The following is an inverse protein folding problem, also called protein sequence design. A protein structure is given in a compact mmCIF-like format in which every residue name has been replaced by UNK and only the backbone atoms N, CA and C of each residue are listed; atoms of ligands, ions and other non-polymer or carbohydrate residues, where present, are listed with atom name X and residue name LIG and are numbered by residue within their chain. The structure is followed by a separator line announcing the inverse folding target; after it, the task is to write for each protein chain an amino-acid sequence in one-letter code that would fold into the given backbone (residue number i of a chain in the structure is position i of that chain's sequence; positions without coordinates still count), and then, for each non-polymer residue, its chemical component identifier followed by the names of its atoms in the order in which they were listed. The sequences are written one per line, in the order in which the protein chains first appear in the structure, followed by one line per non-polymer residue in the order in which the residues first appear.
data_IF_015763008583
#
_entry.id   IF_015763008583
#
_cell.length_a   1.000
_cell.length_b   1.000
_cell.length_c   1.000
_cell.angle_alpha   90.00
_cell.angle_beta   90.00
_cell.angle_gamma   90.00
#
_symmetry.space_group_name_H-M   'P 1'
#
loop_
_entity.id
_entity.type
_entity.pdbx_description
1 polymer ?
#
# COMPACT_ATOMS: atom_id res chain seq x y z
N UNK A 1 27.29 6.79 -7.23
CA UNK A 1 27.52 5.27 -7.53
C UNK A 1 28.35 5.53 -8.70
N UNK A 2 29.37 4.68 -8.75
CA UNK A 2 30.41 5.00 -10.48
C UNK A 2 30.11 3.98 -11.01
N UNK A 3 30.27 4.29 -12.49
CA UNK A 3 29.73 3.89 -14.06
C UNK A 3 30.19 2.18 -13.75
N UNK A 4 30.84 1.68 -12.23
CA UNK A 4 30.89 0.27 -12.44
C UNK A 4 29.94 -0.78 -12.11
N UNK A 5 29.03 -0.37 -11.89
CA UNK A 5 28.06 -0.88 -11.48
C UNK A 5 26.42 -1.38 -12.15
N UNK A 6 27.08 -1.17 -13.48
CA UNK A 6 26.32 -1.76 -14.77
C UNK A 6 25.82 -3.17 -14.99
N UNK A 7 26.88 -3.92 -14.43
CA UNK A 7 26.48 -5.53 -14.02
C UNK A 7 25.52 -5.61 -12.80
N UNK A 8 24.90 -4.93 -12.05
CA UNK A 8 24.21 -4.87 -10.77
C UNK A 8 22.79 -5.14 -11.12
N UNK A 9 22.01 -4.60 -11.96
CA UNK A 9 20.89 -4.31 -12.33
C UNK A 9 20.76 -5.80 -13.86
N UNK A 10 21.00 -6.97 -13.54
CA UNK A 10 20.48 -8.13 -14.18
C UNK A 10 19.65 -8.65 -13.33
N UNK A 11 18.65 -9.08 -14.20
CA UNK A 11 17.20 -9.93 -13.49
C UNK A 11 17.47 -11.03 -14.41
N UNK A 12 17.75 -12.16 -13.44
CA UNK A 12 17.48 -13.35 -13.38
C UNK A 12 16.10 -14.53 -13.56
N UNK A 13 16.36 -14.84 -14.29
CA UNK A 13 15.00 -15.90 -14.94
C UNK A 13 14.36 -16.57 -13.57
N UNK A 14 15.49 -17.31 -12.68
CA UNK A 14 15.64 -18.29 -12.42
C UNK A 14 14.43 -17.61 -10.93
N UNK A 15 14.77 -16.46 -9.76
CA UNK A 15 14.28 -15.79 -9.00
C UNK A 15 13.09 -15.23 -9.27
N UNK A 16 12.84 -15.23 -10.45
CA UNK A 16 11.35 -14.95 -11.31
C UNK A 16 10.26 -15.98 -10.77
N UNK A 17 11.10 -17.24 -11.89
CA UNK A 17 10.15 -18.20 -11.84
C UNK A 17 10.03 -18.68 -10.39
N UNK A 18 10.91 -18.49 -9.33
CA UNK A 18 10.89 -19.31 -7.66
C UNK A 18 9.61 -18.26 -6.49
N UNK A 19 9.85 -16.58 -7.57
CA UNK A 19 8.97 -15.76 -6.83
C UNK A 19 7.48 -16.40 -7.20
N UNK A 20 7.10 -16.56 -8.75
CA UNK A 20 5.85 -16.76 -9.38
C UNK A 20 5.47 -18.36 -9.16
N UNK A 21 6.23 -19.14 -8.84
CA UNK A 21 5.91 -20.30 -8.16
C UNK A 21 5.46 -20.43 -6.68
N UNK A 22 6.13 -19.94 -6.07
CA UNK A 22 5.91 -19.63 -4.84
C UNK A 22 4.07 -18.65 -4.46
N UNK A 23 3.83 -17.71 -5.77
CA UNK A 23 2.79 -16.63 -5.51
C UNK A 23 1.55 -17.67 -5.91
N UNK A 24 1.98 -18.53 -7.20
CA UNK A 24 0.71 -19.47 -7.42
C UNK A 24 0.35 -20.87 -6.71
N UNK A 25 1.78 -21.41 -5.94
CA UNK A 25 1.34 -22.11 -4.79
C UNK A 25 0.37 -22.13 -3.34
N UNK A 26 1.03 -20.73 -3.10
CA UNK A 26 0.20 -19.94 -2.25
C UNK A 26 -1.09 -19.57 -2.14
N UNK A 27 -1.40 -18.77 -3.58
CA UNK A 27 -3.15 -18.83 -4.10
C UNK A 27 -3.78 -19.72 -5.06
N UNK A 28 -3.40 -21.11 -4.68
CA UNK A 28 -3.96 -22.09 -5.32
C UNK A 28 -5.23 -22.32 -5.07
N UNK A 29 -5.72 -22.35 -3.85
CA UNK A 29 -6.89 -22.52 -3.30
C UNK A 29 -7.74 -21.15 -4.33
N UNK A 30 -7.31 -20.16 -4.32
CA UNK A 30 -8.37 -19.03 -5.04
C UNK A 30 -8.28 -19.08 -6.46
N UNK A 31 -7.27 -19.59 -7.10
CA UNK A 31 -7.11 -19.85 -8.33
C UNK A 31 -7.54 -21.10 -9.03
N UNK A 32 -7.47 -22.09 -8.24
CA UNK A 32 -8.02 -23.44 -9.33
C UNK A 32 -8.64 -24.34 -8.18
N UNK A 33 -8.57 -23.85 -6.97
CA UNK A 33 -9.84 -24.78 -6.09
C UNK A 33 -11.11 -23.90 -5.68
N UNK A 34 -11.59 -23.39 -6.35
CA UNK A 34 -13.17 -23.11 -6.33
C UNK A 34 -13.08 -21.50 -4.76
N UNK A 35 -12.41 -21.79 -4.25
CA UNK A 35 -12.00 -20.84 -2.88
C UNK A 35 -11.94 -19.31 -3.24
N UNK A 36 -12.62 -18.31 -2.44
CA UNK A 36 -12.68 -16.68 -2.42
C UNK A 36 -12.35 -16.50 -0.78
N UNK A 37 -11.91 -15.06 -1.07
CA UNK A 37 -11.10 -14.25 0.48
C UNK A 37 -12.66 -13.75 0.94
N UNK A 38 -13.12 -13.52 1.72
CA UNK A 38 -14.45 -13.51 2.73
C UNK A 38 -13.59 -12.80 4.03
N UNK A 39 -12.68 -12.15 4.73
CA UNK A 39 -12.17 -12.13 5.95
C UNK A 39 -12.63 -10.28 5.81
N UNK A 40 -13.55 -10.04 6.68
CA UNK A 40 -13.58 -9.10 7.38
C UNK A 40 -14.08 -7.57 6.24
N UNK A 41 -13.51 -6.86 5.83
CA UNK A 41 -14.35 -6.02 5.16
C UNK A 41 -14.74 -6.66 3.44
N UNK A 42 -13.85 -7.62 3.09
CA UNK A 42 -13.94 -8.45 1.82
C UNK A 42 -15.72 -8.44 1.82
N UNK A 43 -16.00 -9.12 2.95
CA UNK A 43 -17.00 -10.06 2.69
C UNK A 43 -18.49 -8.55 2.93
N UNK A 44 -18.13 -7.55 3.42
CA UNK A 44 -19.32 -6.77 4.03
C UNK A 44 -19.02 -5.62 3.01
N UNK A 45 -17.91 -5.18 2.41
CA UNK A 45 -18.01 -3.82 1.23
C UNK A 45 -17.36 -4.80 0.30
N UNK A 46 -16.43 -5.51 0.23
CA UNK A 46 -15.37 -5.72 -1.15
C UNK A 46 -16.05 -6.69 -1.58
N UNK A 47 -16.73 -7.37 -1.78
CA UNK A 47 -17.27 -8.71 -2.66
C UNK A 47 -18.69 -7.90 -3.54
N UNK A 48 -19.72 -6.89 -2.28
CA UNK A 48 -20.91 -7.02 -2.74
C UNK A 48 -20.79 -5.40 -3.83
N UNK A 49 -19.51 -4.89 -3.51
CA UNK A 49 -19.16 -3.26 -4.21
C UNK A 49 -18.89 -3.69 -6.00
N UNK A 50 -17.70 -4.97 -5.46
CA UNK A 50 -17.14 -5.37 -6.82
C UNK A 50 -18.02 -5.86 -7.40
N UNK A 51 -19.17 -6.59 -6.78
CA UNK A 51 -20.06 -7.70 -7.89
C UNK A 51 -21.06 -6.69 -8.50
N UNK A 52 -21.56 -5.62 -7.61
CA UNK A 52 -22.26 -4.63 -8.22
C UNK A 52 -21.41 -3.46 -9.22
N UNK A 53 -20.26 -3.49 -9.19
CA UNK A 53 -19.49 -2.86 -10.45
C UNK A 53 -19.13 -3.36 -11.81
N UNK A 54 -18.61 -4.74 -11.25
CA UNK A 54 -18.93 -6.09 -12.15
C UNK A 54 -20.25 -5.99 -12.98
N UNK A 55 -21.17 -5.98 -12.36
CA UNK A 55 -22.66 -6.06 -13.01
C UNK A 55 -22.78 -5.36 -13.88
N UNK A 56 -22.65 -4.10 -13.16
CA UNK A 56 -22.65 -2.23 -13.83
C UNK A 56 -21.94 -2.22 -15.44
N UNK A 57 -21.07 -2.65 -15.69
CA UNK A 57 -19.94 -2.83 -16.47
C UNK A 57 -20.70 -3.35 -17.29
N UNK A 58 -20.84 -4.74 -17.06
CA UNK A 58 -21.92 -5.96 -18.34
C UNK A 58 -22.79 -5.18 -18.84
N UNK A 59 -23.51 -4.33 -18.19
CA UNK A 59 -24.73 -3.49 -18.82
C UNK A 59 -24.58 -2.22 -19.90
N UNK A 60 -22.95 -2.35 -20.00
CA UNK A 60 -22.34 -1.19 -20.86
C UNK A 60 -22.18 0.24 -19.90
N UNK A 61 -22.64 0.19 -18.70
CA UNK A 61 -22.61 1.73 -17.49
C UNK A 61 -21.23 1.93 -17.19
N UNK A 62 -21.27 2.73 -15.97
CA UNK A 62 -20.39 3.27 -15.43
C UNK A 62 -21.16 3.29 -14.28
N UNK A 63 -20.57 3.04 -12.83
CA UNK A 63 -21.10 3.09 -11.65
C UNK A 63 -21.39 4.09 -11.04
N UNK A 64 -22.06 4.99 -10.92
CA UNK A 64 -22.22 6.26 -10.37
C UNK A 64 -22.92 6.19 -9.30
N UNK A 65 -23.92 5.40 -9.34
CA UNK A 65 -24.87 5.49 -8.32
C UNK A 65 -25.12 3.91 -7.85
N UNK A 66 -25.48 3.76 -6.86
CA UNK A 66 -25.60 2.43 -6.24
C UNK A 66 -27.40 2.28 -5.64
N UNK A 67 -28.15 1.98 -5.97
CA UNK A 67 -29.70 1.92 -5.94
C UNK A 67 -29.52 1.01 -4.42
N UNK A 68 -28.97 0.04 -4.20
CA UNK A 68 -29.17 -1.05 -3.19
C UNK A 68 -29.53 -0.84 -1.84
N UNK A 69 -28.63 0.15 -1.42
CA UNK A 69 -27.54 0.78 -0.45
C UNK A 69 -28.22 1.94 -0.03
N UNK A 70 -29.18 1.96 1.48
CA UNK A 70 -29.88 3.31 2.16
C UNK A 70 -30.67 3.87 0.71
N UNK A 71 -31.61 3.35 0.38
CA UNK A 71 -32.29 3.75 -1.31
C UNK A 71 -31.53 4.76 -2.44
N UNK A 72 -30.34 4.12 -2.30
CA UNK A 72 -29.13 4.93 -3.16
C UNK A 72 -28.42 5.62 -2.33
N UNK A 73 -27.16 5.67 -2.85
CA UNK A 73 -25.62 6.18 -2.57
C UNK A 73 -24.79 6.25 -3.61
N UNK A 74 -24.05 7.56 -3.65
CA UNK A 74 -22.84 7.82 -4.65
C UNK A 74 -22.26 6.53 -4.73
N UNK A 75 -21.43 6.16 -5.82
CA UNK A 75 -20.79 5.17 -5.76
C UNK A 75 -19.51 4.97 -6.54
N UNK A 76 -19.21 6.26 -7.83
CA UNK A 76 -18.02 6.38 -8.08
C UNK A 76 -16.94 7.49 -7.38
N UNK A 77 -17.95 8.56 -6.47
CA UNK A 77 -17.24 9.48 -5.79
C UNK A 77 -17.04 9.23 -4.83
N UNK A 78 -17.15 7.63 -4.00
CA UNK A 78 -16.47 7.39 -2.99
C UNK A 78 -15.35 7.14 -2.94
N UNK A 79 -14.40 6.90 -3.93
CA UNK A 79 -12.92 6.41 -4.25
C UNK A 79 -12.78 5.12 -3.84
N UNK A 80 -12.84 4.22 -2.93
CA UNK A 80 -12.63 3.17 -2.17
C UNK A 80 -13.24 2.39 -3.35
N UNK A 81 -14.46 2.04 -3.14
CA UNK A 81 -14.47 1.17 -4.26
C UNK A 81 -13.49 1.13 -5.40
N UNK A 82 -13.32 2.02 -6.12
CA UNK A 82 -12.19 2.22 -6.75
C UNK A 82 -13.31 2.22 -8.62
N UNK A 83 -13.97 2.53 -8.43
CA UNK A 83 -15.22 2.28 -9.77
C UNK A 83 -14.07 3.09 -11.22
N UNK A 84 -13.23 3.47 -11.02
CA UNK A 84 -12.55 4.21 -11.98
C UNK A 84 -11.12 3.45 -12.40
N UNK A 85 -11.06 2.35 -11.84
CA UNK A 85 -9.77 2.06 -11.72
C UNK A 85 -9.53 1.02 -12.87
N UNK A 86 -8.10 1.51 -14.13
CA UNK A 86 -8.57 0.04 -15.12
C UNK A 86 -7.76 -1.36 -15.12
N UNK A 87 -7.58 -1.63 -13.79
CA UNK A 87 -7.18 -2.79 -13.75
C UNK A 87 -8.61 -3.67 -13.00
N UNK A 88 -9.58 -2.79 -13.05
CA UNK A 88 -10.84 -4.04 -13.02
C UNK A 88 -11.35 -4.66 -14.07
N UNK A 89 -10.96 -4.82 -15.23
CA UNK A 89 -10.44 -5.40 -16.07
C UNK A 89 -10.59 -6.76 -16.00
N UNK A 90 -9.97 -6.99 -14.94
CA UNK A 90 -9.66 -8.63 -14.30
C UNK A 90 -10.94 -8.97 -13.64
N UNK A 91 -11.60 -8.37 -13.33
CA UNK A 91 -13.11 -8.76 -12.92
C UNK A 91 -13.53 -9.80 -14.24
N UNK A 92 -13.57 -9.37 -15.20
CA UNK A 92 -14.15 -9.82 -16.38
C UNK A 92 -13.21 -11.25 -17.13
N UNK A 93 -12.06 -11.78 -15.71
CA UNK A 93 -11.81 -13.41 -16.48
C UNK A 93 -12.71 -13.96 -16.24
N UNK A 94 -13.19 -14.71 -16.41
CA UNK A 94 -13.90 -16.25 -16.24
C UNK A 94 -15.00 -15.65 -15.80
N UNK A 95 -15.59 -16.21 -14.76
CA UNK A 95 -16.76 -15.63 -13.70
C UNK A 95 -15.81 -14.85 -12.55
N UNK A 96 -16.82 -14.48 -11.92
CA UNK A 96 -16.67 -12.96 -11.14
C UNK A 96 -16.15 -13.68 -9.93
N UNK A 97 -16.65 -14.87 -8.98
CA UNK A 97 -15.26 -15.03 -7.66
C UNK A 97 -13.86 -15.01 -8.85
N UNK A 98 -13.98 -16.12 -9.57
CA UNK A 98 -12.39 -15.85 -10.51
C UNK A 98 -11.79 -14.26 -10.69
N UNK A 99 -12.80 -13.58 -11.64
CA UNK A 99 -11.99 -12.47 -11.66
C UNK A 99 -11.56 -11.99 -10.84
N UNK A 100 -12.69 -11.95 -9.08
CA UNK A 100 -12.31 -11.06 -8.34
C UNK A 100 -10.67 -11.33 -7.61
N UNK A 101 -10.89 -12.41 -7.52
CA UNK A 101 -9.75 -13.50 -6.90
C UNK A 101 -8.42 -13.18 -7.61
N UNK A 102 -8.51 -13.14 -9.33
CA UNK A 102 -7.26 -12.67 -9.78
C UNK A 102 -6.75 -11.14 -9.67
N UNK A 103 -8.35 -10.42 -9.53
CA UNK A 103 -7.74 -8.98 -9.32
C UNK A 103 -7.05 -9.07 -8.49
N UNK A 104 -7.11 -9.29 -6.69
CA UNK A 104 -6.34 -9.67 -5.87
C UNK A 104 -4.76 -10.08 -5.82
N UNK A 105 -4.88 -11.41 -6.44
CA UNK A 105 -3.99 -12.21 -6.83
C UNK A 105 -2.50 -11.34 -7.32
N UNK A 106 -3.23 -10.16 -8.86
CA UNK A 106 -2.10 -9.74 -9.62
C UNK A 106 -1.79 -8.65 -8.60
N UNK A 107 -2.65 -7.76 -8.04
CA UNK A 107 -1.77 -6.99 -7.14
C UNK A 107 -0.65 -7.24 -5.99
N UNK A 108 -0.95 -8.68 -5.58
CA UNK A 108 -0.15 -8.55 -5.13
C UNK A 108 0.92 -9.33 -5.69
N UNK A 109 0.43 -9.99 -6.57
CA UNK A 109 2.09 -10.00 -7.83
C UNK A 109 2.73 -8.81 -8.01
N UNK A 110 2.11 -7.98 -7.97
CA UNK A 110 3.20 -6.69 -8.52
C UNK A 110 3.97 -5.86 -7.58
N UNK A 111 3.28 -6.01 -5.99
CA UNK A 111 4.11 -6.13 -4.91
C UNK A 111 5.17 -6.49 -4.72
N UNK A 112 5.45 -8.25 -5.07
CA UNK A 112 6.05 -8.87 -4.86
C UNK A 112 7.59 -8.81 -6.02
N UNK A 113 6.88 -8.88 -7.32
CA UNK A 113 7.78 -8.51 -8.17
C UNK A 113 8.78 -7.11 -8.09
N UNK A 114 7.52 -5.90 -8.11
CA UNK A 114 8.34 -4.30 -7.89
C UNK A 114 8.95 -4.73 -6.79
N UNK A 115 8.96 -5.12 -5.69
CA UNK A 115 10.40 -5.18 -4.78
C UNK A 115 11.64 -5.66 -5.04
N UNK A 116 11.44 -6.83 -5.70
CA UNK A 116 12.47 -7.85 -6.14
C UNK A 116 13.09 -6.47 -7.12
N UNK A 117 12.59 -6.14 -8.09
CA UNK A 117 13.27 -5.19 -9.07
C UNK A 117 14.03 -3.61 -8.05
N UNK A 118 13.14 -3.49 -7.59
CA UNK A 118 13.86 -2.95 -6.90
C UNK A 118 14.79 -2.68 -5.70
N UNK A 119 15.00 -3.81 -5.41
CA UNK A 119 16.13 -4.29 -4.42
C UNK A 119 17.49 -4.75 -5.75
N UNK A 120 17.23 -5.04 -6.79
CA UNK A 120 17.85 -5.53 -8.04
C UNK A 120 18.84 -3.93 -8.40
N UNK A 121 17.55 -2.90 -8.43
CA UNK A 121 18.45 -1.88 -8.94
C UNK A 121 19.53 -0.88 -7.68
N UNK A 122 18.52 -1.52 -6.26
CA UNK A 122 19.97 -1.02 -4.90
C UNK A 122 20.87 -1.58 -5.40
N UNK A 123 21.12 -2.64 -5.76
CA UNK A 123 22.61 -3.33 -5.89
C UNK A 123 22.33 -4.56 -4.75
N UNK A 124 21.57 -4.77 -4.60
CA UNK A 124 21.15 -5.86 -3.78
C UNK A 124 21.15 -7.33 -4.48
N UNK A 125 22.27 -8.72 -3.73
CA UNK A 125 22.08 -10.04 -4.91
C UNK A 125 20.70 -10.48 -4.74
N UNK A 126 20.98 -11.70 -6.27
CA UNK A 126 20.00 -11.63 -6.37
C UNK A 126 19.14 -12.47 -5.35
N UNK A 127 19.78 -13.35 -4.49
CA UNK A 127 19.11 -14.17 -2.72
C UNK A 127 18.45 -12.87 -2.16
N UNK A 128 19.22 -12.09 -2.22
CA UNK A 128 18.88 -10.79 -1.04
C UNK A 128 17.25 -9.91 -2.06
N UNK A 129 17.43 -9.74 -2.66
CA UNK A 129 15.64 -9.31 -3.60
C UNK A 129 14.89 -10.65 -3.42
N UNK A 130 15.17 -12.01 -4.04
CA UNK A 130 14.10 -12.45 -3.67
C UNK A 130 12.97 -12.92 -2.58
N UNK A 131 14.70 -12.63 -1.05
CA UNK A 131 14.32 -12.99 0.28
C UNK A 131 13.11 -11.43 0.64
N UNK A 132 13.33 -10.45 0.21
CA UNK A 132 13.17 -8.95 0.57
C UNK A 132 11.42 -9.33 -0.14
N UNK A 133 11.62 -10.00 -1.55
CA UNK A 133 10.34 -9.79 -1.88
C UNK A 133 9.52 -11.01 -1.39
N UNK A 134 9.80 -11.66 -0.81
CA UNK A 134 9.29 -12.88 -0.34
C UNK A 134 8.84 -12.09 0.97
N UNK A 135 10.04 -11.41 1.77
CA UNK A 135 9.37 -10.92 2.97
C UNK A 135 7.87 -9.78 3.04
N UNK A 136 8.18 -9.44 1.61
CA UNK A 136 7.02 -8.44 1.33
C UNK A 136 5.53 -9.02 1.37
N UNK A 137 6.01 -10.31 0.34
CA UNK A 137 4.92 -10.53 -0.16
C UNK A 137 3.83 -11.87 0.90
N UNK A 138 4.68 -12.59 1.67
CA UNK A 138 4.23 -13.10 2.42
C UNK A 138 3.96 -12.74 3.68
N UNK A 139 4.56 -11.35 4.14
CA UNK A 139 4.58 -10.80 4.95
C UNK A 139 3.14 -10.73 5.86
N UNK A 140 2.94 -10.43 7.25
CA UNK A 140 1.70 -10.63 8.01
C UNK A 140 0.57 -9.31 7.23
N UNK A 141 1.47 -8.23 7.33
CA UNK A 141 0.78 -6.97 7.05
C UNK A 141 0.44 -7.09 5.66
N UNK A 142 1.39 -7.12 4.41
CA UNK A 142 0.41 -7.52 3.24
C UNK A 142 -0.79 -8.59 2.52
N UNK A 143 -0.53 -9.89 4.03
CA UNK A 143 -1.89 -10.36 3.58
C UNK A 143 -2.72 -10.10 4.43
N UNK A 144 -2.78 -9.17 5.33
CA UNK A 144 -3.25 -8.26 6.05
C UNK A 144 -4.42 -7.69 5.29
N UNK A 145 -3.23 -6.46 4.81
CA UNK A 145 -4.16 -5.76 4.12
C UNK A 145 -5.02 -6.35 2.51
N UNK A 146 -4.53 -7.48 2.11
CA UNK A 146 -5.97 -8.06 1.32
C UNK A 146 -7.52 -7.68 1.98
N UNK A 147 -8.04 -8.20 3.37
CA UNK A 147 -8.63 -7.58 3.82
C UNK A 147 -9.22 -6.31 3.63
N UNK A 148 -8.46 -4.95 3.48
CA UNK A 148 -8.92 -3.63 2.54
C UNK A 148 -8.36 -3.75 1.25
N UNK A 149 -9.33 -4.19 0.66
CA UNK A 149 -9.24 -3.88 -0.67
C UNK A 149 -8.65 -2.63 -1.46
N UNK A 150 -9.19 -1.63 -1.09
CA UNK A 150 -8.69 -0.22 -1.51
C UNK A 150 -7.02 0.54 -1.45
N UNK A 151 -6.55 -0.42 0.23
CA UNK A 151 -5.10 0.08 0.43
C UNK A 151 -4.45 -0.75 -0.39
N UNK A 152 -4.77 -2.56 -0.36
CA UNK A 152 -3.75 -3.44 -0.95
C UNK A 152 -3.33 -2.73 -2.67
N UNK A 153 -4.90 -2.27 -3.06
CA UNK A 153 -4.36 -1.86 -4.60
C UNK A 153 -4.09 -0.66 -4.87
N UNK A 154 -4.21 0.50 -3.76
CA UNK A 154 -3.34 1.68 -3.62
C UNK A 154 -1.83 1.62 -3.45
N UNK A 155 -1.40 0.64 -2.45
CA UNK A 155 -0.01 0.56 -2.17
C UNK A 155 0.75 -0.52 -2.58
N UNK A 156 0.36 -1.21 -3.02
CA UNK A 156 1.05 -2.50 -3.85
C UNK A 156 2.48 -1.28 -5.40
N UNK A 157 2.07 -0.48 -5.56
CA UNK A 157 2.44 0.76 -6.47
C UNK A 157 3.95 1.28 -6.30
N UNK A 158 3.35 1.53 -4.49
CA UNK A 158 4.76 2.25 -4.19
C UNK A 158 6.38 1.71 -4.74
N UNK A 159 6.85 1.06 -4.20
CA UNK A 159 7.81 0.23 -4.50
C UNK A 159 8.34 0.49 -6.31
N UNK A 160 7.44 0.54 -7.14
CA UNK A 160 7.08 0.60 -8.30
C UNK A 160 7.53 2.27 -8.92
N UNK A 161 6.79 3.23 -7.97
CA UNK A 161 7.08 4.74 -8.02
C UNK A 161 8.62 5.14 -7.53
N UNK A 162 8.68 4.36 -6.84
CA UNK A 162 10.18 4.46 -6.19
C UNK A 162 10.98 4.22 -6.83
N UNK A 163 11.58 3.13 -7.63
CA UNK A 163 11.83 2.31 -8.66
C UNK A 163 12.36 3.60 -9.64
N UNK A 164 11.11 4.25 -10.56
CA UNK A 164 10.85 5.07 -11.46
C UNK A 164 11.39 6.33 -11.19
N UNK A 165 11.51 7.15 -10.20
CA UNK A 165 11.80 8.13 -9.40
C UNK A 165 13.08 8.21 -9.06
N UNK A 166 13.86 6.71 -8.85
CA UNK A 166 15.17 6.47 -8.62
C UNK A 166 16.29 6.55 -9.82
N UNK A 167 15.52 6.08 -10.82
CA UNK A 167 16.04 5.71 -11.85
C UNK A 167 16.00 7.24 -12.78
N UNK A 168 14.93 7.75 -12.79
CA UNK A 168 15.04 9.06 -13.19
C UNK A 168 16.55 10.39 -12.43
N UNK A 169 16.07 9.62 -11.04
CA UNK A 169 17.70 10.69 -10.29
C UNK A 169 18.77 10.16 -11.18
N UNK A 170 18.83 9.37 -11.61
CA UNK A 170 20.22 9.06 -11.73
C UNK A 170 20.45 8.62 -13.10
N UNK A 171 19.54 8.71 -13.87
CA UNK A 171 19.45 9.03 -15.52
C UNK A 171 18.12 9.77 -16.06
N UNK A 172 18.24 11.42 -16.09
CA UNK A 172 16.77 11.35 -16.20
C UNK A 172 16.10 11.54 -17.52
N UNK A 173 14.92 11.20 -17.81
CA UNK A 173 14.40 10.65 -18.54
C UNK A 173 13.12 10.30 -18.16
N UNK A 174 12.32 11.45 -19.51
CA UNK A 174 10.90 11.25 -19.38
C UNK A 174 10.08 10.01 -19.20
N UNK A 175 10.38 8.73 -19.89
CA UNK A 175 9.68 7.62 -19.95
C UNK A 175 9.54 6.87 -18.55
N UNK A 176 10.28 7.62 -17.44
CA UNK A 176 10.80 7.65 -16.00
C UNK A 176 9.63 8.23 -15.34
N UNK A 177 9.89 9.22 -15.23
CA UNK A 177 8.32 10.14 -15.33
C UNK A 177 7.22 9.86 -15.44
N UNK A 178 6.43 9.52 -16.97
CA UNK A 178 5.29 8.95 -17.30
C UNK A 178 5.34 7.77 -16.54
N UNK A 179 6.18 7.20 -16.39
CA UNK A 179 6.01 5.78 -15.47
C UNK A 179 5.73 5.73 -14.17
N UNK A 180 6.68 6.74 -13.12
CA UNK A 180 6.12 6.89 -12.10
C UNK A 180 4.60 8.20 -11.93
N UNK A 181 4.19 8.67 -13.19
CA UNK A 181 3.48 8.90 -13.05
C UNK A 181 1.38 8.36 -13.35
N UNK A 182 1.99 7.11 -14.04
CA UNK A 182 0.85 6.60 -14.12
C UNK A 182 0.91 5.33 -13.16
N UNK A 183 1.74 5.01 -12.41
CA UNK A 183 1.55 4.36 -11.18
C UNK A 183 1.24 5.16 -10.15
N UNK A 184 0.91 5.93 -9.63
CA UNK A 184 0.56 7.56 -8.74
C UNK A 184 -0.90 7.42 -9.00
N UNK A 185 -1.22 7.66 -10.43
CA UNK A 185 -3.02 7.66 -11.03
C UNK A 185 -2.93 6.40 -10.55
N UNK A 186 -2.59 5.08 -10.71
CA UNK A 186 -2.61 3.84 -10.28
C UNK A 186 -2.92 3.55 -8.48
N UNK A 187 -2.45 4.49 -8.03
CA UNK A 187 -2.49 4.90 -6.26
C UNK A 187 -3.94 5.67 -6.17
N UNK A 188 -3.92 6.83 -6.56
CA UNK A 188 -4.86 7.69 -6.69
C UNK A 188 -6.41 6.55 -6.75
N UNK A 189 -6.91 5.97 -7.74
CA UNK A 189 -7.77 5.37 -8.53
C UNK A 189 -8.05 4.17 -7.57
N UNK A 190 -6.92 3.74 -6.83
CA UNK A 190 -7.28 2.40 -5.89
C UNK A 190 -8.14 2.80 -4.98
N UNK A 191 -8.24 3.86 -4.45
CA UNK A 191 -9.04 4.07 -3.51
C UNK A 191 -8.60 4.59 -1.76
N UNK A 192 -7.48 4.55 -2.06
CA UNK A 192 -6.84 5.03 -0.64
C UNK A 192 -5.94 6.48 -0.45
N UNK A 193 -6.37 7.39 -0.08
CA UNK A 193 -5.54 8.75 -0.41
C UNK A 193 -4.98 8.74 0.59
N UNK A 194 -4.88 8.24 1.70
CA UNK A 194 -3.73 7.89 3.15
C UNK A 194 -2.61 7.53 2.38
N UNK A 195 -2.69 6.27 1.54
CA UNK A 195 -1.37 5.33 0.94
C UNK A 195 -0.70 6.13 0.50
N UNK A 196 -1.52 6.59 -0.70
CA UNK A 196 -1.13 7.97 -2.14
C UNK A 196 0.17 9.03 -1.66
N UNK A 197 -0.82 9.45 -0.09
CA UNK A 197 0.36 10.42 0.73
C UNK A 197 1.67 9.70 0.89
N UNK A 198 1.49 8.84 1.78
CA UNK A 198 2.70 8.29 2.74
C UNK A 198 3.00 7.23 1.46
N UNK A 199 3.09 6.96 0.29
CA UNK A 199 3.90 6.78 -1.14
C UNK A 199 4.58 7.73 -1.47
N UNK A 200 3.76 8.96 -1.51
CA UNK A 200 4.23 10.09 -2.03
C UNK A 200 5.68 10.92 -1.20
N UNK A 201 5.36 10.54 0.23
CA UNK A 201 6.44 11.54 1.41
C UNK A 201 7.90 10.41 1.08
N UNK A 202 7.36 8.97 1.27
CA UNK A 202 8.08 8.29 1.27
C UNK A 202 9.11 8.30 0.37
N UNK A 203 8.82 8.27 -1.21
CA UNK A 203 9.41 8.25 -2.46
C UNK A 203 10.37 9.97 -2.50
N UNK A 204 9.22 10.51 -1.94
CA UNK A 204 10.16 12.07 -2.07
C UNK A 204 11.30 12.10 -0.75
N UNK A 205 11.08 11.81 0.53
CA UNK A 205 12.39 11.95 1.07
C UNK A 205 13.06 10.89 1.56
N UNK A 206 12.81 9.69 0.59
CA UNK A 206 14.07 8.67 -0.68
C UNK A 206 14.73 8.96 -1.36
N UNK A 207 13.98 9.86 -2.00
CA UNK A 207 15.06 10.78 -3.57
C UNK A 207 15.70 11.97 -2.54
N UNK A 208 15.44 12.25 -1.54
CA UNK A 208 16.56 12.94 -0.83
C UNK A 208 17.32 12.53 -0.04
N UNK A 209 17.31 11.60 0.51
CA UNK A 209 18.41 10.91 1.35
C UNK A 209 19.11 9.94 0.52
N UNK A 210 18.24 9.58 -0.20
CA UNK A 210 19.07 8.09 -0.78
C UNK A 210 19.86 8.10 -2.18
N UNK A 211 19.07 9.13 -2.77
CA UNK A 211 20.67 9.64 -3.90
C UNK A 211 21.71 10.33 -3.93
N UNK A 212 22.66 9.89 -4.17
CA UNK A 212 23.69 10.55 -4.35
C UNK A 212 24.37 11.87 -5.19
N UNK A 213 24.77 12.98 -5.05
CA UNK A 213 24.66 13.90 -5.64
C UNK A 213 25.54 15.41 -5.02
N UNK A 214 26.31 16.05 -5.76
CA UNK A 214 27.22 17.16 -5.47
C UNK A 214 26.18 18.33 -5.54
N UNK A 215 25.35 19.02 -4.56
CA UNK A 215 24.72 20.17 -4.86
C UNK A 215 23.42 20.61 -3.53
N UNK A 216 22.48 21.03 -4.07
CA UNK A 216 21.25 21.57 -3.63
C UNK A 216 20.31 20.19 -4.09
N UNK A 217 20.82 19.20 -3.10
CA UNK A 217 20.26 17.97 -2.92
C UNK A 217 18.28 17.78 -3.04
N UNK A 218 17.72 18.78 -2.43
CA UNK A 218 16.64 18.75 -2.68
C UNK A 218 16.32 19.25 -4.10
N UNK A 219 16.39 20.36 -4.46
CA UNK A 219 15.27 20.67 -5.75
C UNK A 219 15.21 19.98 -6.44
N UNK A 220 16.18 19.05 -7.08
CA UNK A 220 15.40 18.48 -8.23
C UNK A 220 14.40 16.98 -7.59
N UNK A 221 14.27 16.13 -6.42
CA UNK A 221 13.54 15.41 -6.15
C UNK A 221 12.39 16.38 -5.96
N UNK A 222 11.86 17.65 -5.21
CA UNK A 222 11.19 18.50 -5.16
C UNK A 222 10.43 18.59 -6.30
N UNK A 223 10.87 19.12 -7.37
CA UNK A 223 10.86 19.51 -8.39
C UNK A 223 9.87 18.31 -9.51
N UNK A 224 10.35 17.26 -9.24
CA UNK A 224 10.13 15.84 -9.67
C UNK A 224 9.16 15.15 -9.04
N UNK A 225 8.96 15.07 -7.71
CA UNK A 225 7.66 14.83 -7.03
C UNK A 225 6.70 15.54 -6.88
N UNK A 226 6.81 17.48 -7.14
CA UNK A 226 5.74 18.08 -7.38
C UNK A 226 5.03 18.31 -8.55
N UNK A 227 5.56 17.95 -9.73
CA UNK A 227 5.34 17.82 -10.95
C UNK A 227 4.58 15.80 -11.18
N UNK A 228 5.14 15.12 -10.48
CA UNK A 228 5.00 14.29 -10.66
C UNK A 228 2.90 13.97 -9.86
N UNK A 229 2.88 14.64 -8.65
CA UNK A 229 1.42 14.93 -7.41
C UNK A 229 0.77 15.96 -8.62
N UNK A 230 1.34 16.52 -8.99
CA UNK A 230 0.33 17.77 -9.63
C UNK A 230 -0.48 17.16 -11.06
N UNK A 231 0.81 16.40 -11.67
CA UNK A 231 0.36 15.62 -13.03
C UNK A 231 -0.91 14.63 -12.84
N UNK A 232 -0.31 14.06 -11.48
CA UNK A 232 -1.62 12.67 -11.32
C UNK A 232 -2.51 13.52 -10.64
N UNK A 233 -2.85 14.34 -9.76
CA UNK A 233 -3.89 15.02 -9.06
C UNK A 233 -4.70 15.34 -11.17
N UNK A 234 -4.26 16.22 -11.56
CA UNK A 234 -4.50 16.87 -12.93
C UNK A 234 -5.47 15.53 -13.92
N UNK A 235 -4.78 14.28 -13.83
CA UNK A 235 -4.97 13.35 -14.30
C UNK A 235 -6.40 12.43 -14.16
N UNK A 236 -6.24 12.51 -12.72
CA UNK A 236 -7.50 11.85 -11.75
C UNK A 236 -8.38 13.00 -11.24
N UNK A 237 -8.28 14.33 -12.05
CA UNK A 237 -9.39 15.33 -11.31
C UNK A 237 -11.29 14.92 -11.82
N UNK A 238 -11.58 14.21 -12.66
CA UNK A 238 -12.51 13.61 -13.14
C UNK A 238 -12.81 12.46 -11.74
N UNK A 239 -12.53 11.97 -10.87
CA UNK A 239 -12.54 11.20 -10.02
C UNK A 239 -12.62 11.70 -8.31
N UNK A 240 -11.33 13.16 -8.61
CA UNK A 240 -11.21 13.52 -6.99
C UNK A 240 -11.68 14.77 -6.92
N UNK A 241 -12.68 14.92 -7.53
CA UNK A 241 -13.53 16.90 -7.98
C UNK A 241 -15.05 15.85 -7.38
N UNK A 242 -16.04 15.17 -7.57
CA UNK A 242 -16.53 14.46 -6.95
C UNK A 242 -16.73 13.84 -5.75
N UNK A 243 -15.65 13.26 -5.86
CA UNK A 243 -15.04 12.57 -4.42
C UNK A 243 -15.05 13.70 -3.36
N UNK A 244 -14.59 15.17 -3.33
CA UNK A 244 -14.54 15.96 -3.02
C UNK A 244 -16.07 16.70 -2.33
N UNK A 245 -16.66 16.95 -3.56
CA UNK A 245 -18.28 17.26 -3.51
C UNK A 245 -19.07 16.40 -2.54
N UNK A 246 -18.85 14.99 -2.37
CA UNK A 246 -19.45 14.19 -1.64
C UNK A 246 -19.09 14.32 -0.41
N UNK A 247 -17.29 14.20 -0.24
CA UNK A 247 -17.57 14.63 1.24
C UNK A 247 -17.62 15.89 1.97
N UNK A 248 -17.96 16.79 1.44
CA UNK A 248 -18.50 18.20 1.66
C UNK A 248 -19.84 17.84 2.42
N UNK A 249 -20.87 16.78 1.81
CA UNK A 249 -21.94 16.55 2.30
C UNK A 249 -22.26 15.28 3.13
N UNK A 250 -20.83 14.67 3.27
CA UNK A 250 -21.28 13.45 4.15
C UNK A 250 -20.99 13.50 5.22
N UNK A 251 -21.76 12.89 6.75
CA UNK A 251 -21.36 13.11 7.58
C UNK A 251 -19.77 13.18 8.58
N UNK A 252 -19.05 13.12 7.29
CA UNK A 252 -17.34 13.15 7.39
C UNK A 252 -16.89 14.27 8.11
N UNK A 253 -17.59 15.72 7.98
CA UNK A 253 -17.64 17.39 8.20
C UNK A 253 -18.02 17.15 9.47
N UNK A 254 -18.53 16.65 10.06
CA UNK A 254 -19.57 17.01 11.64
C UNK A 254 -18.42 16.01 12.53
N UNK A 255 -17.96 17.14 13.25
CA UNK A 255 -16.97 16.82 14.36
C UNK A 255 -16.46 15.35 14.61
N UNK A 256 -15.31 15.23 14.41
CA UNK A 256 -14.46 13.79 14.65
C UNK A 256 -13.81 14.27 16.00
N UNK A 257 -14.53 13.70 17.00
CA UNK A 257 -14.38 13.42 17.98
C UNK A 257 -12.89 13.02 18.33
N UNK A 258 -12.16 13.44 19.49
CA UNK A 258 -10.66 12.77 19.29
C UNK A 258 -10.81 11.25 19.43
N UNK A 259 -11.94 10.44 19.88
CA UNK A 259 -12.02 9.00 20.16
C UNK A 259 -11.91 8.39 18.97
N UNK A 260 -12.55 8.89 17.53
CA UNK A 260 -12.36 8.40 16.13
C UNK A 260 -10.46 8.41 16.06
N UNK A 261 -10.27 9.48 16.26
CA UNK A 261 -8.71 9.67 15.51
C UNK A 261 -7.54 8.55 16.12
N UNK A 262 -8.15 8.22 17.34
CA UNK A 262 -7.25 7.03 18.30
C UNK A 262 -7.82 5.57 18.26
N UNK A 263 -9.27 5.44 17.55
CA UNK A 263 -9.61 4.43 17.19
C UNK A 263 -8.75 3.32 16.54
N UNK A 264 -8.68 2.27 16.59
CA UNK A 264 -7.84 1.24 16.15
C UNK A 264 -6.33 2.11 15.71
N UNK A 265 -5.65 1.61 17.55
CA UNK A 265 -3.99 2.67 17.60
C UNK A 265 -3.64 1.19 17.63
N UNK A 266 -2.26 0.89 17.44
CA UNK A 266 -1.66 -0.53 17.51
C UNK A 266 -1.57 -0.51 19.00
N UNK A 267 -1.88 -1.76 19.98
CA UNK A 267 -1.49 -2.24 20.93
C UNK A 267 0.15 -2.44 21.35
N UNK A 268 0.59 -1.75 22.45
CA UNK A 268 1.91 -2.31 22.30
C UNK A 268 2.57 -3.90 22.60
N UNK A 269 1.03 -4.20 22.89
CA UNK A 269 1.19 -5.86 22.81
C UNK A 269 1.36 -6.89 21.42
N UNK A 270 1.13 -5.88 20.16
CA UNK A 270 1.18 -6.23 19.07
C UNK A 270 2.65 -6.28 18.66
N UNK A 271 3.53 -5.83 19.11
CA UNK A 271 5.33 -5.50 18.69
C UNK A 271 5.54 -6.98 19.07
N UNK A 272 5.27 -8.08 20.13
CA UNK A 272 5.52 -9.20 19.74
C UNK A 272 5.11 -9.93 18.87
N UNK A 273 4.27 -9.57 18.45
CA UNK A 273 3.26 -10.11 16.84
C UNK A 273 4.45 -9.58 15.60
N UNK A 274 5.31 -8.52 15.67
CA UNK A 274 6.61 -8.73 14.60
C UNK A 274 7.39 -10.19 14.65
N UNK A 275 7.42 -10.83 16.05
CA UNK A 275 8.18 -12.24 16.04
C UNK A 275 7.66 -13.61 15.69
N UNK A 276 6.70 -12.71 16.83
CA UNK A 276 5.80 -14.23 17.07
C UNK A 276 4.04 -14.39 15.83
N UNK A 277 3.83 -15.12 14.91
CA UNK A 277 2.25 -14.74 14.57
C UNK A 277 1.01 -15.41 15.83
N UNK A 278 0.94 -14.23 15.54
CA UNK A 278 -1.02 -14.60 16.30
C UNK A 278 -1.52 -15.51 15.67
N UNK A 279 -1.91 -15.92 16.76
CA UNK A 279 -3.37 -17.31 16.59
C UNK A 279 -4.48 -16.58 15.72
N UNK A 280 -4.75 -16.51 15.10
CA UNK A 280 -6.23 -16.36 13.81
C UNK A 280 -7.41 -16.58 14.61
N UNK A 281 -7.95 -17.92 14.99
CA UNK A 281 -8.83 -17.75 15.54
C UNK A 281 -9.75 -17.23 15.77
N UNK A 282 -9.35 -16.10 16.51
CA UNK A 282 -10.43 -15.05 17.79
C UNK A 282 -11.35 -14.43 16.91
N UNK A 283 -10.98 -14.13 15.26
CA UNK A 283 -11.81 -13.26 14.71
C UNK A 283 -13.33 -14.45 14.50
N UNK A 284 -12.85 -15.47 14.27
CA UNK A 284 -14.85 -16.86 14.17
C UNK A 284 -15.55 -16.65 15.55
N UNK A 285 -14.64 -16.12 16.84
CA UNK A 285 -15.70 -16.49 17.36
C UNK A 285 -15.65 -14.51 18.45
N UNK A 286 -15.06 -13.98 17.61
CA UNK A 286 -15.36 -12.25 18.06
C UNK A 286 -17.05 -11.70 18.04
N UNK A 287 -17.51 -10.90 19.05
CA UNK A 287 -18.55 -10.61 18.94
C UNK A 287 -19.29 -9.32 18.72
N UNK A 288 -18.13 -8.90 17.73
CA UNK A 288 -18.14 -7.44 16.66
C UNK A 288 -17.04 -7.28 16.07
N UNK A 289 -16.77 -6.59 14.84
CA UNK A 289 -15.60 -6.25 14.07
C UNK A 289 -15.06 -5.41 14.59
N UNK A 290 -15.23 -4.54 15.58
CA UNK A 290 -14.79 -3.52 16.38
C UNK A 290 -13.83 -4.05 17.68
N UNK A 291 -14.18 -5.64 17.65
CA UNK A 291 -13.17 -6.20 18.64
C UNK A 291 -12.04 -7.06 18.34
N UNK A 292 -11.91 -7.07 16.63
CA UNK A 292 -11.19 -7.34 16.15
C UNK A 292 -9.17 -6.71 15.34
N UNK A 293 -8.30 -6.96 15.55
CA UNK A 293 -7.47 -5.92 15.07
C UNK A 293 -7.50 -5.61 13.60
N UNK A 294 -7.19 -4.03 13.38
CA UNK A 294 -6.86 -3.81 12.09
C UNK A 294 -6.40 -4.25 11.14
N UNK A 295 -5.24 -4.33 11.65
CA UNK A 295 -4.22 -5.52 10.72
C UNK A 295 -4.27 -6.96 11.72
N UNK A 296 -4.96 -8.30 11.50
CA UNK A 296 -4.59 -9.23 11.59
C UNK A 296 -3.86 -9.69 11.75
N UNK A 297 -2.70 -9.30 10.87
CA UNK A 297 -1.35 -9.83 11.78
C UNK A 297 0.02 -8.88 11.08
N UNK A 298 0.92 -8.47 12.32
CA UNK A 298 1.50 -7.15 11.90
C UNK A 298 3.30 -8.55 11.65
N UNK A 299 2.94 -9.92 11.35
CA UNK A 299 4.37 -10.56 11.75
C UNK A 299 4.93 -10.42 10.74
N UNK A 300 6.49 -10.15 10.75
CA UNK A 300 7.16 -9.94 9.16
C UNK A 300 8.36 -11.23 9.52
N UNK A 301 8.19 -11.84 10.05
CA UNK A 301 8.98 -13.02 9.81
C UNK A 301 10.19 -13.10 11.18
N UNK A 302 10.65 -13.73 11.95
CA UNK A 302 12.15 -13.75 12.64
C UNK A 302 13.08 -13.46 12.05
N UNK A 303 13.14 -13.80 11.18
CA UNK A 303 14.84 -13.89 10.24
C UNK A 303 14.54 -12.35 9.63
N UNK A 304 13.82 -11.94 9.18
CA UNK A 304 13.69 -10.51 8.81
C UNK A 304 13.43 -9.67 9.51
N UNK A 305 12.73 -9.82 10.83
CA UNK A 305 12.85 -8.59 12.14
C UNK A 305 14.21 -8.73 12.68
N UNK A 306 15.14 -9.71 12.84
CA UNK A 306 16.70 -9.85 13.44
C UNK A 306 17.63 -9.27 12.52
N UNK A 307 17.10 -9.37 11.08
CA UNK A 307 17.72 -9.02 10.26
C UNK A 307 17.73 -7.25 10.32
N UNK A 308 16.82 -6.92 10.80
CA UNK A 308 16.46 -5.53 10.50
C UNK A 308 16.99 -4.89 11.55
N UNK A 309 17.17 -5.33 12.88
CA UNK A 309 17.51 -4.70 14.16
C UNK A 309 18.90 -4.89 14.22
N UNK A 310 19.28 -5.96 12.66
CA UNK A 310 20.75 -6.04 13.18
C UNK A 310 21.11 -5.40 12.16
N UNK A 311 21.11 -5.30 11.55
CA UNK A 311 21.44 -3.64 10.03
C UNK A 311 21.06 -2.58 10.76
N UNK A 312 20.51 -2.02 11.85
CA UNK A 312 20.06 -0.98 12.02
C UNK A 312 21.19 -0.86 13.09
N UNK A 313 21.55 -1.39 14.46
CA UNK A 313 22.61 -1.11 14.88
C UNK A 313 24.14 -1.45 13.99
N UNK A 314 24.49 -2.29 13.60
CA UNK A 314 25.71 -2.64 12.76
C UNK A 314 25.99 -2.08 11.60
N UNK A 315 25.15 -1.49 10.85
CA UNK A 315 25.32 -0.91 9.52
C UNK A 315 24.72 0.75 9.21
N UNK A 316 25.06 1.21 9.18
CA UNK A 316 25.82 2.66 8.83
C UNK A 316 25.42 3.61 7.79
N UNK A 317 25.16 2.64 7.15
CA UNK A 317 24.54 3.48 5.83
C UNK A 317 23.77 4.14 5.80
N UNK A 318 23.11 5.51 5.17
CA UNK A 318 22.35 6.26 4.89
C UNK A 318 20.99 5.62 4.10
N UNK A 319 21.22 4.37 3.61
CA UNK A 319 20.50 3.71 3.03
C UNK A 319 19.88 3.26 4.30
N UNK A 320 20.74 2.19 5.05
CA UNK A 320 19.94 1.91 6.33
C UNK A 320 19.20 2.50 7.43
N UNK A 321 19.85 3.64 7.30
CA UNK A 321 19.33 4.80 8.56
C UNK A 321 18.12 5.31 8.04
N UNK A 322 17.50 5.35 6.76
CA UNK A 322 16.63 6.11 6.08
C UNK A 322 15.25 5.01 6.51
N UNK A 323 15.60 3.98 6.12
CA UNK A 323 14.72 2.99 6.37
C UNK A 323 14.04 2.53 7.38
N UNK A 324 15.16 2.48 8.24
CA UNK A 324 15.42 2.49 9.94
C UNK A 324 14.58 3.49 10.66
N UNK A 325 14.69 4.72 10.29
CA UNK A 325 13.64 5.90 10.53
C UNK A 325 12.77 6.08 10.03
N UNK A 326 11.91 5.51 8.59
CA UNK A 326 10.62 5.28 8.62
C UNK A 326 9.98 4.11 8.73
N UNK A 327 10.94 3.20 9.14
CA UNK A 327 10.29 2.10 10.26
C UNK A 327 9.67 2.77 11.33
N UNK A 328 10.95 3.46 12.34
CA UNK A 328 10.13 3.50 13.51
C UNK A 328 9.24 4.73 13.44
N UNK A 329 9.40 5.19 12.70
CA UNK A 329 8.18 6.51 12.54
C UNK A 329 6.89 6.29 12.05
N UNK A 330 6.72 5.20 11.83
CA UNK A 330 5.74 4.43 11.31
C UNK A 330 5.30 3.67 12.34
N UNK A 331 6.05 2.65 13.02
CA UNK A 331 5.17 2.65 14.65
C UNK A 331 4.96 3.39 15.10
N UNK A 332 5.86 4.73 15.71
CA UNK A 332 5.21 5.83 16.50
C UNK A 332 4.15 6.78 15.76
N UNK A 333 3.48 6.55 14.55
CA UNK A 333 2.32 7.06 14.41
C UNK A 333 1.09 6.14 14.32
N UNK A 334 1.79 4.28 14.75
CA UNK A 334 0.78 3.34 14.55
C UNK A 334 0.32 3.51 16.01
N UNK A 335 1.01 3.76 16.71
CA UNK A 335 1.00 3.43 18.45
C UNK A 335 -0.41 4.45 18.51
N UNK A 336 -0.63 5.42 17.94
CA UNK A 336 -1.86 6.28 17.97
C UNK A 336 -2.14 7.05 19.81
N UNK A 337 -3.08 6.40 20.14
CA UNK A 337 -3.88 6.59 21.35
C UNK A 337 -3.04 6.07 22.72
N UNK A 338 -2.34 5.08 22.11
CA UNK A 338 -1.11 4.58 22.87
C UNK A 338 -0.11 5.57 23.21
N UNK A 339 0.41 6.27 22.40
CA UNK A 339 1.95 7.21 22.33
C UNK A 339 1.24 8.67 23.21
N UNK A 340 1.68 8.79 23.93
CA UNK A 340 1.30 9.86 24.71
C UNK A 340 1.65 11.27 24.05
N UNK A 341 2.96 10.94 23.14
CA UNK A 341 3.90 12.55 22.25
C UNK A 341 2.21 12.93 21.19
N UNK A 342 2.09 11.43 20.37
CA UNK A 342 0.94 11.67 19.13
C UNK A 342 -0.30 12.39 19.89
N UNK A 343 -0.85 11.84 20.54
CA UNK A 343 -2.23 12.17 21.50
C UNK A 343 -2.07 13.92 21.85
N UNK A 344 -0.56 14.20 22.47
CA UNK A 344 -0.39 15.67 22.42
C UNK A 344 -0.43 16.55 21.57
N UNK A 345 0.09 16.12 19.65
CA UNK A 345 0.49 16.79 19.03
C UNK A 345 -1.36 16.37 17.95
N UNK A 346 -2.03 15.52 18.27
CA UNK A 346 -2.86 15.53 17.24
C UNK A 346 -4.20 16.52 17.11
N UNK A 347 -4.37 17.08 18.62
CA UNK A 347 -5.60 18.41 18.14
C UNK A 347 -5.27 19.77 17.88
N UNK A 348 -3.64 20.01 17.00
CA UNK A 348 -2.72 21.20 16.90
C UNK A 348 -2.27 20.55 15.11
N UNK A 349 -2.44 19.34 14.73
CA UNK A 349 -2.28 19.35 13.30
C UNK A 349 -3.11 18.51 12.35
N UNK A 350 -3.84 19.57 11.59
CA UNK A 350 -5.00 19.39 10.93
C UNK A 350 -4.42 18.15 9.83
N UNK A 351 -3.11 18.43 9.20
CA UNK A 351 -2.77 16.52 8.82
C UNK A 351 -3.44 15.50 9.24
N UNK A 352 -2.67 15.05 10.55
CA UNK A 352 -3.25 14.32 11.55
C UNK A 352 -4.56 14.08 12.07
N UNK A 353 -5.36 15.19 12.01
CA UNK A 353 -6.99 14.97 12.15
C UNK A 353 -7.55 14.15 10.84
N UNK A 354 -6.71 14.43 9.59
CA UNK A 354 -7.47 13.66 8.14
C UNK A 354 -7.57 11.87 8.67
N UNK A 355 -6.17 11.76 9.25
CA UNK A 355 -5.63 10.43 9.18
C UNK A 355 -6.18 9.81 9.88
N UNK A 356 -7.22 8.70 10.00
CA UNK A 356 -8.45 8.31 10.87
C UNK A 356 -7.15 6.32 10.57
N UNK A 357 -7.73 5.82 11.83
CA UNK A 357 -7.05 4.60 12.46
C UNK A 357 -5.50 4.52 12.43
N UNK A 358 -4.95 4.77 13.44
CA UNK A 358 -3.68 5.11 13.47
C UNK A 358 -2.48 3.64 13.34
N UNK A 359 -3.16 2.31 13.14
CA UNK A 359 -2.24 1.40 12.68
C UNK A 359 -2.63 1.48 10.75
N UNK A 360 -2.79 2.40 10.36
CA UNK A 360 -2.53 2.28 8.94
C UNK A 360 -0.92 2.99 8.69
N UNK A 361 -0.46 3.70 10.01
CA UNK A 361 0.63 4.23 9.57
C UNK A 361 1.93 2.88 9.61
N UNK A 362 1.71 2.15 10.23
CA UNK A 362 2.31 1.04 9.61
C UNK A 362 2.78 0.30 8.24
N UNK A 363 2.20 1.36 7.64
CA UNK A 363 2.17 0.93 5.87
C UNK A 363 3.73 1.87 5.99
N UNK A 364 4.18 2.91 6.65
CA UNK A 364 5.01 3.73 6.32
C UNK A 364 6.70 2.15 6.96
N UNK A 365 6.89 1.91 7.44
CA UNK A 365 7.91 0.84 8.17
C UNK A 365 8.49 -0.18 7.32
N UNK A 366 8.09 -0.34 5.91
CA UNK A 366 8.37 -1.61 5.32
C UNK A 366 8.77 -1.42 3.64
N UNK A 367 9.27 -0.87 2.94
CA UNK A 367 10.02 -0.88 2.23
C UNK A 367 11.57 -0.70 2.17
N UNK A 368 11.98 -1.85 2.45
CA UNK A 368 13.00 -3.27 2.48
C UNK A 368 13.02 -3.99 2.16
#
# INVERSE_FOLDING_TARGET
MDEKNNEGFRIHALPLLLLAGVMAWYFLPVLSLGHTFFFRDVMKFGLPEKWFQWHTYLQGAMPYWNPTIFNGVPFLPLLHPNAAYPLNILLFAGDFPYGFNLFVVVHHAVLVFSVYALMRFWGMSAGAATASALVAGLGGYFLSIVSLGNQLVSTVWTPLVLLAVQKYMVRPHWGWLTAAVIFVVLQILGGSPESCVMSTLTVYFASVFITPGRGTHWKRPTLAVAGLSLTAIALTAFQLIPTYRVIQRSVRTWDLDSAFNTKWSLEPETLRHLFAARNFDRFMTASSLDAVPYFPSVYMGVIPALALVSAAVLIRRREVVFWTVVFFAGLFFALGGNNPVYTQFLPFNPLLQMFRYPEKFFFFPRSR
#
